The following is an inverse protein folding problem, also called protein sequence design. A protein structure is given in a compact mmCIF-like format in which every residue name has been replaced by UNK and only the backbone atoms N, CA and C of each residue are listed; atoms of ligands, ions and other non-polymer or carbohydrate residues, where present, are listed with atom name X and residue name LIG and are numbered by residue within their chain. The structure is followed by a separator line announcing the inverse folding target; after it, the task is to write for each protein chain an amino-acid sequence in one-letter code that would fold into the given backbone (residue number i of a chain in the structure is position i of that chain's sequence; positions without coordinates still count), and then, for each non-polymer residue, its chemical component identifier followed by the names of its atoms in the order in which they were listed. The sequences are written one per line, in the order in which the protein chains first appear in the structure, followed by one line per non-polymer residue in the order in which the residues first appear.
data_IF_601146661082
#
_entry.id   IF_601146661082
#
_cell.length_a   1.000
_cell.length_b   1.000
_cell.length_c   1.000
_cell.angle_alpha   90.00
_cell.angle_beta   90.00
_cell.angle_gamma   90.00
#
_symmetry.space_group_name_H-M   'P 1'
#
loop_
_entity.id
_entity.type
_entity.pdbx_description
1 polymer ?
#
# COMPACT_ATOMS: atom_id res chain seq x y z
N UNK A 1 23.63 -14.24 -5.32
CA UNK A 1 23.48 -12.55 -5.68
C UNK A 1 23.00 -12.67 -4.46
N UNK A 2 23.53 -11.24 -3.67
CA UNK A 2 22.14 -10.95 -2.49
C UNK A 2 21.23 -10.26 -2.99
N UNK A 3 20.53 -10.26 -2.10
CA UNK A 3 18.74 -9.84 -2.75
C UNK A 3 18.52 -8.80 -2.32
N UNK A 4 18.31 -8.33 -3.31
CA UNK A 4 18.55 -6.19 -3.70
C UNK A 4 16.90 -5.57 -3.10
N UNK A 5 17.32 -4.88 -2.16
CA UNK A 5 16.31 -3.79 -1.59
C UNK A 5 16.33 -2.33 -1.80
N UNK A 6 14.83 -1.63 -2.78
CA UNK A 6 14.55 -0.50 -2.54
C UNK A 6 13.51 -0.37 -1.17
N UNK A 7 13.77 0.70 -0.34
CA UNK A 7 12.74 1.20 0.92
C UNK A 7 12.77 2.56 0.61
N UNK A 8 11.18 2.75 0.15
CA UNK A 8 10.53 4.01 -0.30
C UNK A 8 9.82 4.58 0.91
N UNK A 9 9.70 5.86 1.15
CA UNK A 9 9.34 6.29 2.80
C UNK A 9 9.57 5.44 3.60
N UNK A 10 11.11 5.39 4.20
CA UNK A 10 11.62 4.37 4.38
C UNK A 10 11.60 4.91 5.86
N UNK A 11 11.64 6.21 6.79
CA UNK A 11 11.75 6.46 7.67
C UNK A 11 12.68 6.40 8.44
N UNK A 12 12.74 5.71 9.02
CA UNK A 12 13.94 5.45 10.00
C UNK A 12 14.80 4.03 9.65
N UNK A 13 14.25 3.51 8.60
CA UNK A 13 14.56 1.90 7.74
C UNK A 13 14.01 1.07 8.36
N UNK A 14 12.86 1.10 8.75
CA UNK A 14 12.17 -0.36 9.87
C UNK A 14 11.85 -1.63 8.97
N UNK A 15 11.93 -1.25 7.44
CA UNK A 15 11.95 -2.12 6.21
C UNK A 15 13.42 -2.77 6.45
N UNK A 16 14.24 -1.73 6.02
CA UNK A 16 15.51 -2.04 5.64
C UNK A 16 16.20 -3.24 6.94
N UNK A 17 15.92 -2.76 7.95
CA UNK A 17 16.50 -3.35 9.29
C UNK A 17 15.62 -4.57 9.11
N UNK A 18 14.44 -4.87 9.08
CA UNK A 18 13.66 -6.37 8.64
C UNK A 18 14.37 -7.23 8.19
N UNK A 19 14.37 -6.48 6.64
CA UNK A 19 14.81 -7.44 5.51
C UNK A 19 16.47 -7.81 5.87
N UNK A 20 17.32 -6.61 6.26
CA UNK A 20 18.56 -7.34 6.97
C UNK A 20 18.81 -8.46 8.15
N UNK A 21 17.95 -8.28 9.10
CA UNK A 21 17.67 -9.67 9.97
C UNK A 21 17.23 -10.98 9.08
N UNK A 22 16.62 -11.01 8.02
CA UNK A 22 16.01 -12.12 7.52
C UNK A 22 16.81 -12.86 6.77
N UNK A 23 17.87 -11.73 5.63
CA UNK A 23 18.77 -12.31 5.19
C UNK A 23 19.95 -11.93 5.26
N UNK A 24 20.47 -11.62 6.21
CA UNK A 24 22.16 -11.72 6.88
C UNK A 24 22.74 -10.88 5.49
N UNK A 25 23.85 -11.96 5.45
CA UNK A 25 25.11 -11.63 4.12
C UNK A 25 24.57 -11.69 2.69
N UNK A 26 23.28 -12.24 2.27
CA UNK A 26 22.57 -12.05 1.50
C UNK A 26 21.92 -10.96 1.33
N UNK A 27 22.17 -10.24 1.72
CA UNK A 27 21.23 -8.76 1.73
C UNK A 27 21.86 -7.34 1.06
N UNK A 28 21.10 -6.62 0.38
CA UNK A 28 21.94 -5.55 -0.17
C UNK A 28 20.78 -4.05 -0.23
N UNK A 29 20.61 -3.40 0.58
CA UNK A 29 20.36 -2.26 0.62
C UNK A 29 20.20 -1.50 -0.64
N UNK A 30 19.86 -1.32 -1.70
CA UNK A 30 20.22 -0.70 -2.58
C UNK A 30 20.03 1.26 -2.98
N UNK A 31 19.16 1.70 -1.96
CA UNK A 31 18.76 3.03 -1.70
C UNK A 31 17.43 3.07 -0.79
N UNK A 32 17.56 4.33 -0.34
CA UNK A 32 16.10 5.21 0.44
C UNK A 32 15.73 6.34 -0.25
N UNK A 33 13.97 6.01 0.07
CA UNK A 33 13.43 8.09 -0.54
C UNK A 33 12.83 7.98 0.90
N UNK A 34 13.37 9.22 1.47
CA UNK A 34 12.85 9.82 2.45
C UNK A 34 12.98 11.23 2.37
N UNK A 35 12.19 11.90 2.48
CA UNK A 35 12.04 13.74 2.80
C UNK A 35 12.23 14.11 4.17
N UNK A 36 12.07 13.54 4.97
CA UNK A 36 12.32 14.19 6.16
C UNK A 36 13.76 13.74 6.67
N UNK A 37 14.62 14.84 6.95
CA UNK A 37 15.85 15.06 7.09
C UNK A 37 16.31 14.69 8.56
N UNK A 38 15.43 14.21 9.85
CA UNK A 38 15.83 14.08 10.53
C UNK A 38 15.61 12.20 10.45
N UNK A 39 14.69 11.28 9.44
CA UNK A 39 14.77 10.21 9.41
C UNK A 39 16.05 9.89 8.39
N UNK A 40 16.44 11.00 7.25
CA UNK A 40 17.79 10.53 6.69
C UNK A 40 19.20 10.77 7.38
N UNK A 41 19.02 11.37 8.24
CA UNK A 41 19.65 11.50 9.23
C UNK A 41 20.21 10.16 10.22
N UNK A 42 19.24 9.26 10.98
CA UNK A 42 19.05 8.17 11.11
C UNK A 42 19.87 7.46 10.57
N UNK A 43 19.01 7.19 9.02
CA UNK A 43 19.14 5.95 7.92
C UNK A 43 20.60 6.04 7.61
N UNK A 44 21.49 7.59 7.61
CA UNK A 44 22.95 7.45 7.34
C UNK A 44 23.70 7.03 8.36
N UNK A 45 22.86 6.77 9.75
CA UNK A 45 23.78 6.18 10.70
C UNK A 45 23.73 4.89 11.04
N UNK A 46 22.42 4.72 10.52
CA UNK A 46 22.20 2.89 10.66
C UNK A 46 22.43 1.93 9.38
N UNK A 47 22.86 2.91 8.31
CA UNK A 47 23.12 2.14 6.78
C UNK A 47 24.40 3.09 6.20
N UNK A 48 25.25 3.00 6.76
CA UNK A 48 26.06 3.60 6.31
C UNK A 48 26.99 3.37 4.38
N UNK A 49 26.42 4.57 4.03
CA UNK A 49 27.52 4.42 2.45
C UNK A 49 25.98 3.83 1.61
N UNK A 50 24.77 3.42 1.97
CA UNK A 50 23.52 3.66 0.92
C UNK A 50 23.15 4.80 0.62
N UNK A 51 22.39 5.14 -0.46
CA UNK A 51 22.28 6.53 -1.48
C UNK A 51 20.99 6.53 -0.88
N UNK A 52 20.25 7.84 -0.36
CA UNK A 52 19.23 8.57 0.29
C UNK A 52 18.92 9.57 -0.80
N UNK A 53 17.65 9.38 -1.32
CA UNK A 53 17.01 10.26 -2.34
C UNK A 53 16.12 10.89 -1.63
N UNK A 54 15.73 12.00 -1.77
CA UNK A 54 14.78 13.20 -0.62
C UNK A 54 13.24 12.74 -1.32
N UNK A 55 12.63 13.45 -2.43
CA UNK A 55 11.31 13.44 -2.78
C UNK A 55 11.20 12.27 -3.80
N UNK A 56 10.26 11.62 -3.39
CA UNK A 56 9.26 10.27 -4.25
C UNK A 56 9.08 10.75 -5.54
N UNK A 57 8.94 12.38 -6.00
CA UNK A 57 8.60 12.68 -6.91
C UNK A 57 9.53 13.28 -7.68
N UNK A 58 10.65 12.99 -7.67
CA UNK A 58 12.13 13.19 -8.18
C UNK A 58 12.73 12.40 -8.47
N UNK A 59 12.04 11.04 -7.66
CA UNK A 59 13.35 9.94 -7.62
C UNK A 59 12.28 8.88 -8.44
N UNK A 60 13.57 8.50 -10.02
CA UNK A 60 12.98 8.04 -11.18
C UNK A 60 12.37 8.72 -12.23
N UNK A 61 12.02 7.94 -13.17
CA UNK A 61 11.78 8.83 -14.54
C UNK A 61 13.08 9.69 -15.36
N UNK A 62 12.67 9.86 -16.41
CA UNK A 62 13.59 11.09 -17.15
C UNK A 62 14.29 11.95 -16.48
N UNK A 63 13.65 12.63 -15.48
CA UNK A 63 14.92 13.83 -14.71
C UNK A 63 15.34 13.76 -13.86
N UNK A 64 14.75 12.41 -12.89
CA UNK A 64 15.68 11.50 -12.24
C UNK A 64 17.00 11.06 -11.96
N UNK A 65 17.59 10.71 -10.54
CA UNK A 65 18.36 9.76 -10.81
C UNK A 65 18.15 8.30 -11.27
N UNK A 66 18.36 7.62 -12.36
CA UNK A 66 18.63 6.43 -12.98
C UNK A 66 18.64 5.48 -11.84
N UNK A 67 17.61 4.44 -11.03
CA UNK A 67 17.56 3.32 -10.64
C UNK A 67 18.41 2.77 -11.73
N UNK A 68 19.81 2.42 -11.26
CA UNK A 68 20.34 1.27 -12.00
C UNK A 68 20.02 0.41 -13.26
N UNK A 69 20.32 0.69 -14.35
CA UNK A 69 19.60 -0.24 -15.94
C UNK A 69 20.43 -1.82 -15.79
N UNK A 70 21.36 -2.01 -14.55
CA UNK A 70 22.13 -2.94 -14.69
C UNK A 70 21.88 -4.08 -13.31
N UNK A 71 20.84 -3.51 -12.54
CA UNK A 71 20.96 -4.63 -11.55
C UNK A 71 19.69 -4.63 -10.98
N UNK A 72 18.52 -5.71 -11.39
CA UNK A 72 17.23 -6.32 -10.83
C UNK A 72 17.19 -5.81 -9.32
N UNK A 73 15.78 -5.55 -8.95
CA UNK A 73 15.45 -5.36 -7.65
C UNK A 73 14.52 -6.26 -7.07
N UNK A 74 14.92 -7.16 -6.14
CA UNK A 74 14.02 -8.16 -5.88
C UNK A 74 13.01 -8.20 -4.45
N UNK A 75 12.80 -6.88 -4.05
CA UNK A 75 12.24 -6.55 -3.31
C UNK A 75 11.99 -4.80 -3.20
N UNK A 76 10.65 -4.39 -3.34
CA UNK A 76 10.75 -3.17 -2.98
C UNK A 76 9.61 -2.81 -1.77
N UNK A 77 9.80 -1.86 -0.96
CA UNK A 77 9.04 -1.80 0.05
C UNK A 77 8.29 0.16 0.42
N UNK A 78 7.38 -0.19 1.41
CA UNK A 78 6.62 1.29 1.23
C UNK A 78 5.75 1.27 1.96
N UNK A 79 5.89 2.39 3.08
CA UNK A 79 4.56 2.73 4.34
C UNK A 79 4.30 4.14 3.71
N UNK A 80 3.57 3.80 2.20
CA UNK A 80 3.08 5.19 1.99
C UNK A 80 1.99 6.00 2.77
N UNK A 81 1.87 7.33 2.42
CA UNK A 81 1.35 8.03 3.62
C UNK A 81 -0.29 8.02 3.00
N UNK A 82 -0.87 7.83 4.45
CA UNK A 82 -2.06 7.81 4.10
C UNK A 82 -2.95 8.99 4.95
N UNK A 83 -2.70 10.55 4.47
CA UNK A 83 -3.44 11.59 5.16
C UNK A 83 -5.29 11.61 4.48
N UNK A 84 -5.88 11.14 5.30
CA UNK A 84 -7.20 11.47 4.59
C UNK A 84 -7.71 12.57 4.24
N UNK A 85 -8.50 12.43 3.32
CA UNK A 85 -9.29 13.33 3.07
C UNK A 85 -10.56 14.04 4.30
N UNK A 86 -10.02 15.19 5.14
CA UNK A 86 -10.96 15.51 6.24
C UNK A 86 -12.35 15.49 5.64
N UNK A 87 -12.85 14.93 6.78
CA UNK A 87 -15.01 16.00 6.31
C UNK A 87 -15.38 16.90 5.89
N UNK A 88 -14.36 18.04 5.83
CA UNK A 88 -14.75 19.32 5.43
C UNK A 88 -14.36 19.47 3.49
N UNK A 89 -13.72 17.92 3.43
CA UNK A 89 -12.65 18.06 1.67
C UNK A 89 -13.73 17.22 1.08
N UNK A 90 -14.99 16.35 1.55
CA UNK A 90 -15.50 15.86 0.35
C UNK A 90 -15.62 15.98 -1.06
N UNK A 91 -15.03 17.03 -1.72
CA UNK A 91 -15.52 18.17 -3.18
C UNK A 91 -13.90 18.13 -3.80
N UNK A 92 -12.73 17.60 -3.02
CA UNK A 92 -11.11 17.35 -4.01
C UNK A 92 -10.88 16.30 -4.11
N UNK A 93 -11.56 15.15 -4.20
CA UNK A 93 -11.21 13.74 -4.58
C UNK A 93 -10.22 13.93 -5.53
N UNK A 94 -9.10 12.84 -5.30
CA UNK A 94 -8.04 12.72 -6.28
C UNK A 94 -6.96 14.02 -6.21
N UNK A 95 -7.11 15.15 -6.08
CA UNK A 95 -6.28 16.26 -6.00
C UNK A 95 -5.56 16.68 -4.73
N UNK A 96 -5.20 15.80 -3.68
CA UNK A 96 -4.29 16.02 -2.64
C UNK A 96 -3.46 15.78 -3.00
N UNK A 97 -2.08 16.54 -2.72
CA UNK A 97 -0.85 16.50 -3.01
C UNK A 97 0.07 15.75 -2.29
N UNK A 98 -0.67 15.06 -1.65
CA UNK A 98 -0.57 14.11 0.19
C UNK A 98 -0.44 12.65 -0.53
N UNK A 99 -1.76 11.99 -1.49
CA UNK A 99 -1.65 10.92 -1.69
C UNK A 99 -0.32 10.36 -2.95
N UNK A 100 0.59 9.61 -1.76
CA UNK A 100 1.74 9.50 -2.83
C UNK A 100 1.76 7.83 -3.71
N UNK A 101 -0.06 7.09 -3.50
CA UNK A 101 0.77 6.17 -3.98
C UNK A 101 0.63 6.06 -5.58
N UNK A 102 0.22 7.08 -6.22
CA UNK A 102 0.59 7.10 -7.74
C UNK A 102 2.21 7.22 -8.00
N UNK A 103 2.46 8.05 -6.98
CA UNK A 103 4.60 7.92 -6.85
C UNK A 103 5.44 6.72 -6.62
N UNK A 104 4.53 6.37 -5.70
CA UNK A 104 4.72 4.71 -5.36
C UNK A 104 5.01 3.71 -6.76
N UNK A 105 3.26 4.07 -7.51
CA UNK A 105 3.32 2.92 -8.78
C UNK A 105 3.92 3.17 -9.94
N UNK A 106 4.23 4.25 -9.53
CA UNK A 106 5.31 4.63 -10.96
C UNK A 106 6.43 4.58 -10.84
N UNK A 107 6.84 4.32 -9.51
CA UNK A 107 8.55 3.39 -9.11
C UNK A 107 8.44 1.43 -9.22
N UNK A 108 6.70 1.51 -9.20
CA UNK A 108 7.34 0.16 -9.65
C UNK A 108 7.15 -0.21 -10.69
N UNK A 109 6.75 0.76 -11.77
CA UNK A 109 6.51 0.23 -13.11
C UNK A 109 8.16 0.56 -13.67
N UNK A 110 8.64 1.87 -13.42
CA UNK A 110 10.05 1.52 -13.72
C UNK A 110 10.64 0.70 -13.17
N UNK A 111 11.03 0.53 -11.73
CA UNK A 111 12.04 -0.52 -11.34
C UNK A 111 11.51 -2.38 -12.06
N UNK A 112 10.38 -2.51 -11.68
CA UNK A 112 9.61 -3.99 -11.71
C UNK A 112 10.27 -5.04 -10.54
N UNK A 113 10.20 -4.56 -9.43
CA UNK A 113 10.81 -5.15 -8.62
C UNK A 113 9.83 -6.23 -8.71
N UNK A 114 10.61 -7.66 -8.18
CA UNK A 114 10.17 -9.22 -7.92
C UNK A 114 8.82 -9.59 -6.84
N UNK A 115 9.32 -9.02 -5.67
CA UNK A 115 8.19 -8.22 -4.45
C UNK A 115 8.01 -7.35 -3.91
N UNK A 116 6.58 -6.70 -3.53
CA UNK A 116 6.39 -5.51 -3.06
C UNK A 116 5.98 -5.54 -1.81
N UNK A 117 6.13 -4.86 -0.85
CA UNK A 117 5.47 -4.87 0.66
C UNK A 117 5.21 -3.28 0.72
N UNK A 118 3.72 -3.49 0.41
CA UNK A 118 3.52 -2.41 0.60
C UNK A 118 2.54 -2.00 1.95
N UNK A 119 2.70 -0.91 3.00
CA UNK A 119 2.06 -1.12 4.44
C UNK A 119 1.55 0.17 4.48
N UNK A 120 0.11 0.12 5.08
CA UNK A 120 -0.57 1.46 5.73
C UNK A 120 -1.77 1.20 6.78
N UNK A 121 -2.16 2.08 7.58
CA UNK A 121 -3.02 2.79 8.48
C UNK A 121 -4.60 1.64 8.20
N UNK A 122 -5.35 1.07 8.94
CA UNK A 122 -6.37 0.43 8.69
C UNK A 122 -7.63 0.87 8.38
N UNK A 123 -7.29 2.14 8.55
CA UNK A 123 -8.77 3.03 8.01
C UNK A 123 -8.43 2.99 6.09
N UNK A 124 -7.11 2.73 5.83
CA UNK A 124 -7.41 2.54 4.26
C UNK A 124 -8.66 2.07 3.85
N UNK A 125 -8.78 0.39 4.11
CA UNK A 125 -9.87 -0.21 3.90
C UNK A 125 -11.02 0.24 4.00
N UNK A 126 -11.30 1.60 4.20
CA UNK A 126 -12.71 2.20 4.10
C UNK A 126 -13.06 3.08 3.54
N UNK A 127 -11.49 3.83 3.37
CA UNK A 127 -11.46 5.15 2.56
C UNK A 127 -12.28 5.41 1.02
N UNK A 128 -12.85 6.47 0.84
CA UNK A 128 -13.78 6.38 0.17
C UNK A 128 -15.11 5.65 -0.27
N UNK A 129 -15.18 4.49 0.89
CA UNK A 129 -15.86 3.57 0.91
C UNK A 129 -15.54 2.54 0.28
N UNK A 130 -13.92 2.47 0.36
CA UNK A 130 -13.24 0.83 -0.62
C UNK A 130 -12.42 1.13 -1.56
N UNK A 131 -13.12 2.05 -2.42
CA UNK A 131 -12.75 2.48 -3.86
C UNK A 131 -11.28 2.78 -3.70
N UNK A 132 -10.76 3.19 -3.01
CA UNK A 132 -9.30 3.89 -2.79
C UNK A 132 -7.77 2.39 -2.62
N UNK A 133 -8.74 1.02 -1.78
CA UNK A 133 -7.77 -0.05 -1.78
C UNK A 133 -8.30 -1.06 -2.87
N UNK A 134 -9.87 -0.65 -3.29
CA UNK A 134 -10.01 -1.48 -4.83
C UNK A 134 -8.99 -0.77 -5.46
N UNK A 135 -8.59 0.74 -5.61
CA UNK A 135 -7.67 0.99 -6.52
C UNK A 135 -5.88 0.92 -6.85
N UNK A 136 -5.72 0.43 -5.18
CA UNK A 136 -4.56 -0.12 -5.17
C UNK A 136 -4.16 -1.38 -5.62
N UNK A 137 -5.42 -2.45 -5.13
CA UNK A 137 -5.09 -3.63 -6.02
C UNK A 137 -4.94 -3.90 -6.98
N UNK A 138 -6.18 -3.38 -8.07
CA UNK A 138 -6.32 -3.17 -9.40
C UNK A 138 -4.92 -2.74 -9.80
N UNK A 139 -4.22 -1.76 -9.51
CA UNK A 139 -3.34 -0.84 -9.76
C UNK A 139 -1.73 -2.05 -10.06
N UNK A 140 -2.26 -2.67 -9.01
CA UNK A 140 -1.05 -3.72 -8.66
C UNK A 140 -1.25 -4.97 -9.82
N UNK A 141 -2.19 -5.61 -10.10
CA UNK A 141 -2.43 -6.59 -10.89
C UNK A 141 -2.71 -6.16 -11.82
N UNK A 142 -3.02 -4.69 -12.51
CA UNK A 142 -2.39 -4.33 -14.25
C UNK A 142 -1.49 -4.72 -14.24
N UNK A 143 -0.35 -3.91 -13.50
CA UNK A 143 0.79 -4.28 -13.36
C UNK A 143 1.25 -5.44 -13.18
N UNK A 144 0.40 -6.77 -13.54
CA UNK A 144 1.20 -8.08 -13.31
C UNK A 144 1.53 -8.56 -12.21
N UNK A 145 1.49 -8.06 -10.66
CA UNK A 145 1.35 -8.44 -9.65
C UNK A 145 0.44 -9.99 -9.41
N UNK A 146 0.63 -10.60 -8.57
CA UNK A 146 -0.16 -11.03 -7.66
C UNK A 146 -0.37 -10.85 -6.50
N UNK A 147 -1.44 -10.22 -5.77
CA UNK A 147 -1.72 -9.13 -5.03
C UNK A 147 -2.29 -10.20 -3.61
N UNK A 148 -1.84 -10.00 -2.53
CA UNK A 148 -2.67 -10.42 -1.11
C UNK A 148 -2.15 -9.19 0.01
N UNK A 149 -3.96 -8.73 0.28
CA UNK A 149 -3.53 -8.27 1.18
C UNK A 149 -3.94 -8.93 2.58
N UNK A 150 -3.01 -8.76 3.74
CA UNK A 150 -3.11 -8.72 5.27
C UNK A 150 -3.42 -7.58 6.13
N UNK A 151 -4.06 -8.09 7.10
CA UNK A 151 -4.53 -7.40 8.38
C UNK A 151 -3.63 -7.84 9.83
N UNK A 152 -2.24 -7.46 9.96
CA UNK A 152 -1.85 -7.48 11.06
C UNK A 152 -1.66 -6.57 11.96
N UNK A 153 -2.20 -6.81 13.36
CA UNK A 153 -1.66 -6.07 14.46
C UNK A 153 -0.45 -6.17 15.06
N UNK A 154 -0.14 -5.10 15.09
CA UNK A 154 1.66 -5.36 15.61
C UNK A 154 1.74 -6.23 17.15
N UNK A 155 0.55 -6.26 18.25
CA UNK A 155 0.66 -6.82 18.99
C UNK A 155 0.67 -8.64 18.51
N UNK A 156 0.59 -9.05 17.58
CA UNK A 156 0.60 -10.46 16.90
C UNK A 156 1.59 -10.76 16.89
N UNK A 157 2.84 -10.09 16.87
CA UNK A 157 4.02 -10.24 16.84
C UNK A 157 5.25 -9.34 18.48
N UNK A 158 4.23 -9.88 19.18
CA UNK A 158 4.77 -9.46 20.81
C UNK A 158 4.56 -7.96 21.00
N UNK A 159 4.58 -7.12 19.75
CA UNK A 159 4.67 -5.60 19.92
C UNK A 159 3.82 -5.37 21.39
N UNK A 160 3.98 -4.46 22.06
CA UNK A 160 3.14 -4.19 23.30
C UNK A 160 2.21 -3.52 23.43
N UNK A 161 1.87 -2.75 22.43
CA UNK A 161 0.79 -2.25 21.97
C UNK A 161 -0.11 -2.56 20.44
N UNK A 162 -1.49 -2.87 20.43
CA UNK A 162 -2.29 -2.52 19.44
C UNK A 162 -2.09 -1.74 18.23
N UNK A 163 -1.94 -2.41 17.30
CA UNK A 163 -1.49 -1.13 15.93
C UNK A 163 -1.99 -2.00 14.87
N UNK A 164 -2.84 -1.84 14.48
CA UNK A 164 -3.63 -2.96 13.14
C UNK A 164 -2.92 -2.03 11.74
N UNK A 165 -2.39 -2.55 10.97
CA UNK A 165 -2.17 -2.34 9.85
C UNK A 165 -2.07 -3.11 8.62
N UNK A 166 -2.61 -2.50 7.54
CA UNK A 166 -3.10 -3.05 6.36
C UNK A 166 -1.48 -3.45 5.40
N UNK A 167 -1.23 -4.47 5.10
CA UNK A 167 0.21 -5.27 4.24
C UNK A 167 -0.43 -5.63 3.10
N UNK A 168 -0.23 -5.00 2.38
CA UNK A 168 -0.40 -5.73 0.88
C UNK A 168 0.94 -6.04 0.13
N UNK A 169 0.98 -7.22 0.02
CA UNK A 169 2.22 -8.23 -0.94
C UNK A 169 1.42 -8.33 -2.25
N UNK A 170 2.47 -7.82 -3.09
CA UNK A 170 2.85 -8.17 -4.51
C UNK A 170 3.52 -9.07 -4.70
N UNK A 171 3.30 -10.27 -5.89
CA UNK A 171 4.73 -11.33 -6.21
C UNK A 171 4.87 -10.96 -8.34
N UNK A 172 5.56 -10.51 -8.30
CA UNK A 172 5.49 -10.70 -9.96
C UNK A 172 5.02 -12.01 -10.79
N UNK A 173 4.25 -12.32 -11.49
CA UNK A 173 3.97 -13.13 -12.47
C UNK A 173 4.87 -13.59 -13.19
N UNK A 174 5.34 -14.53 -13.64
CA UNK A 174 5.86 -15.00 -14.33
C UNK A 174 5.79 -14.63 -15.95
N UNK A 175 4.88 -14.21 -16.30
CA UNK A 175 4.73 -12.91 -17.20
C UNK A 175 5.78 -12.08 -17.65
N UNK A 176 5.31 -11.24 -16.17
CA UNK A 176 5.91 -9.58 -16.27
C UNK A 176 7.27 -9.96 -16.05
N UNK A 177 8.00 -11.20 -15.63
CA UNK A 177 9.46 -11.31 -14.98
C UNK A 177 9.90 -11.48 -16.35
N UNK A 178 9.27 -11.98 -17.66
CA UNK A 178 9.88 -12.69 -19.06
C UNK A 178 9.93 -11.42 -20.05
N UNK A 179 8.70 -10.55 -19.73
CA UNK A 179 8.79 -9.42 -20.82
C UNK A 179 9.70 -7.83 -20.05
N UNK A 180 10.59 -7.80 -21.41
CA UNK A 180 11.74 -6.62 -21.35
C UNK A 180 10.76 -5.39 -21.24
N UNK A 181 11.27 -4.30 -20.68
CA UNK A 181 10.89 -2.79 -20.31
C UNK A 181 10.47 -2.66 -21.84
N UNK A 182 10.94 -3.14 -23.41
CA UNK A 182 10.53 -2.20 -24.35
C UNK A 182 9.15 -3.19 -25.04
N UNK A 183 8.96 -4.16 -24.40
CA UNK A 183 8.23 -5.46 -25.00
C UNK A 183 6.90 -4.67 -24.32
N UNK A 184 6.40 -4.03 -23.09
CA UNK A 184 5.58 -3.28 -22.21
C UNK A 184 5.09 -2.37 -22.76
N UNK A 185 6.08 -0.91 -23.31
CA UNK A 185 5.64 0.05 -23.88
C UNK A 185 4.84 -0.23 -25.17
N UNK A 186 5.38 -1.05 -25.93
CA UNK A 186 4.59 -1.36 -27.35
C UNK A 186 3.10 -1.82 -27.03
N UNK A 187 2.93 -3.06 -26.10
CA UNK A 187 1.90 -3.69 -26.15
C UNK A 187 0.44 -2.30 -24.98
N UNK A 188 1.19 -1.23 -24.12
CA UNK A 188 0.94 -0.10 -23.73
C UNK A 188 -0.12 0.66 -24.32
N UNK A 189 0.71 1.10 -25.40
CA UNK A 189 0.35 1.83 -26.45
C UNK A 189 -0.89 0.91 -27.33
N UNK A 190 -0.72 -0.11 -27.65
CA UNK A 190 -1.74 -1.30 -28.57
C UNK A 190 -2.71 -1.02 -27.88
N UNK A 191 -2.79 -1.61 -26.38
CA UNK A 191 -3.71 -1.64 -25.48
C UNK A 191 -5.12 -0.82 -25.42
N UNK A 192 -4.03 0.95 -25.09
CA UNK A 192 -4.81 2.31 -24.75
C UNK A 192 -5.25 2.30 -26.47
N UNK A 193 -4.86 1.77 -27.56
CA UNK A 193 -5.39 2.52 -28.98
C UNK A 193 -7.01 1.65 -29.16
N UNK A 194 -6.59 0.21 -28.72
CA UNK A 194 -7.70 -0.64 -28.59
C UNK A 194 -8.86 -0.42 -27.95
N UNK A 195 -8.31 0.18 -26.87
CA UNK A 195 -9.68 0.93 -25.81
C UNK A 195 -10.42 1.98 -26.30
N UNK A 196 -9.09 3.19 -26.56
CA UNK A 196 -9.81 4.09 -27.82
C UNK A 196 -10.77 3.72 -28.68
N UNK A 197 -10.47 2.87 -29.53
CA UNK A 197 -11.24 2.26 -31.18
C UNK A 197 -12.43 1.39 -29.99
N UNK A 198 -12.98 1.33 -29.27
CA UNK A 198 -13.72 0.56 -28.59
C UNK A 198 -14.62 1.24 -28.13
N UNK A 199 -14.44 2.53 -27.26
CA UNK A 199 -15.16 3.88 -27.52
C UNK A 199 -15.54 4.66 -27.79
N UNK A 200 -14.80 5.06 -28.94
CA UNK A 200 -15.06 5.48 -30.72
C UNK A 200 -16.47 4.60 -31.11
N UNK A 201 -16.48 2.81 -30.75
CA UNK A 201 -17.47 2.39 -31.70
C UNK A 201 -18.83 2.11 -30.78
N UNK A 202 -18.88 2.20 -29.22
CA UNK A 202 -19.66 2.26 -28.65
C UNK A 202 -20.63 3.47 -28.60
N UNK A 203 -20.07 4.92 -28.59
CA UNK A 203 -20.21 6.19 -29.38
C UNK A 203 -21.35 5.82 -30.35
N UNK A 204 -20.48 5.76 -31.68
CA UNK A 204 -21.47 5.48 -32.55
C UNK A 204 -22.45 4.42 -32.63
N UNK A 205 -22.86 3.30 -31.87
CA UNK A 205 -23.87 2.31 -31.76
C UNK A 205 -24.81 2.88 -31.03
N UNK A 206 -24.78 4.27 -29.95
CA UNK A 206 -25.11 4.61 -29.39
C UNK A 206 -25.98 5.77 -30.16
N UNK A 207 -25.40 6.61 -30.72
CA UNK A 207 -26.06 7.59 -31.67
C UNK A 207 -26.67 6.66 -32.71
N UNK A 208 -26.64 5.66 -33.51
CA UNK A 208 -27.20 4.88 -34.36
C UNK A 208 -28.55 4.24 -33.29
N UNK A 209 -28.59 4.14 -32.25
CA UNK A 209 -29.65 3.77 -31.04
C UNK A 209 -30.61 4.54 -31.00
N UNK A 210 -30.08 5.74 -30.88
CA UNK A 210 -31.38 7.25 -30.45
C UNK A 210 -31.98 7.71 -32.01
N UNK A 211 -31.29 7.84 -32.79
CA UNK A 211 -31.80 7.40 -34.28
C UNK A 211 -32.82 6.57 -34.60
N UNK A 212 -32.78 5.86 -34.44
CA UNK A 212 -34.01 4.62 -34.35
C UNK A 212 -34.97 4.54 -33.72
N UNK A 213 -34.81 5.00 -32.07
CA UNK A 213 -35.93 5.54 -31.10
C UNK A 213 -36.53 6.37 -31.72
N UNK A 214 -35.93 7.75 -32.18
CA UNK A 214 -36.16 8.89 -32.75
C UNK A 214 -37.76 8.78 -33.79
N UNK A 215 -37.01 7.83 -34.60
CA UNK A 215 -37.85 7.12 -36.30
C UNK A 215 -38.93 6.49 -35.41
N UNK A 216 -38.81 5.36 -34.68
CA UNK A 216 -40.32 4.33 -33.78
C UNK A 216 -41.13 5.39 -33.05
N UNK A 217 -40.51 6.63 -32.79
CA UNK A 217 -41.50 7.39 -32.09
C UNK A 217 -42.31 8.08 -33.22
N UNK A 218 -41.93 8.88 -34.08
CA UNK A 218 -42.38 9.24 -35.40
C UNK A 218 -43.63 8.07 -36.22
N UNK A 219 -43.09 7.69 -36.04
CA UNK A 219 -44.12 6.02 -37.10
C UNK A 219 -45.02 5.81 -35.74
N UNK A 220 -45.01 5.98 -34.30
CA UNK A 220 -46.45 5.96 -33.11
C UNK A 220 -47.30 6.84 -33.19
N UNK A 221 -46.31 8.34 -33.82
CA UNK A 221 -47.49 9.35 -33.38
C UNK A 221 -48.21 9.33 -34.54
N UNK A 222 -48.02 8.80 -35.97
CA UNK A 222 -48.97 9.28 -37.29
C UNK A 222 -50.21 7.99 -37.21
N UNK A 223 -50.14 6.69 -36.23
CA UNK A 223 -51.35 6.22 -36.61
C UNK A 223 -52.02 5.74 -34.91
N UNK A 224 -52.34 7.48 -34.27
CA UNK A 224 -53.44 7.19 -33.63
C UNK A 224 -54.52 7.67 -34.22
N UNK A 225 -55.44 7.12 -34.40
CA UNK A 225 -57.16 7.82 -34.15
C UNK A 225 -58.30 6.49 -33.53
N UNK A 226 -58.61 7.57 -32.48
CA UNK A 226 -59.72 6.92 -32.23
C UNK A 226 -59.78 5.84 -31.13
N UNK A 227 -60.14 6.33 -29.65
CA UNK A 227 -61.12 5.70 -28.96
C UNK A 227 -61.56 4.44 -28.12
N UNK A 228 -62.10 4.02 -27.06
CA UNK A 228 -61.31 4.05 -25.66
C UNK A 228 -61.72 3.09 -24.99
N UNK A 229 -61.63 1.77 -24.25
CA UNK A 229 -61.61 0.89 -23.10
C UNK A 229 -61.12 1.03 -21.96
N UNK A 230 -61.66 0.59 -21.10
CA UNK A 230 -61.41 0.99 -19.62
C UNK A 230 -60.77 -1.05 -19.26
N UNK A 231 -59.82 -0.72 -18.00
CA UNK A 231 -59.58 -2.08 -17.48
C UNK A 231 -58.47 -2.00 -16.69
N UNK A 232 -59.30 -2.57 -14.97
CA UNK A 232 -58.49 -2.67 -14.09
C UNK A 232 -56.66 -3.05 -13.71
N UNK A 233 -56.31 -2.51 -12.87
CA UNK A 233 -54.58 -2.53 -13.12
C UNK A 233 -54.59 -3.27 -11.45
N UNK A 234 -54.46 -4.54 -11.62
CA UNK A 234 -54.21 -5.35 -10.02
C UNK A 234 -52.78 -5.60 -10.31
N UNK A 235 -52.38 -5.25 -8.65
CA UNK A 235 -51.05 -4.73 -7.97
C UNK A 235 -50.45 -6.34 -7.80
N UNK A 236 -49.41 -6.76 -8.81
CA UNK A 236 -48.25 -7.85 -8.28
C UNK A 236 -47.53 -7.61 -7.35
N UNK A 237 -47.40 -7.00 -6.11
CA UNK A 237 -46.25 -7.38 -5.30
C UNK A 237 -45.51 -8.69 -5.28
N UNK A 238 -44.05 -8.87 -6.06
CA UNK A 238 -43.45 -10.17 -5.64
C UNK A 238 -42.17 -9.61 -4.81
N UNK A 239 -42.36 -10.29 -3.52
CA UNK A 239 -41.73 -10.38 -2.24
C UNK A 239 -40.76 -11.02 -2.52
N UNK A 240 -39.42 -10.37 -2.86
CA UNK A 240 -37.99 -10.91 -2.81
C UNK A 240 -37.72 -11.51 -1.51
N UNK A 241 -37.19 -12.73 -0.72
CA UNK A 241 -37.08 -12.96 0.34
C UNK A 241 -35.49 -12.60 0.67
N UNK A 242 -35.14 -11.65 1.54
CA UNK A 242 -33.84 -11.29 1.96
C UNK A 242 -33.40 -12.97 2.97
N UNK A 243 -32.65 -13.36 2.25
CA UNK A 243 -31.36 -14.80 2.90
C UNK A 243 -30.49 -13.90 3.73
N UNK A 244 -30.65 -13.89 4.94
CA UNK A 244 -30.09 -13.69 6.01
C UNK A 244 -29.03 -14.66 6.20
N UNK A 245 -27.94 -14.91 5.20
CA UNK A 245 -27.15 -15.92 6.38
C UNK A 245 -25.87 -15.49 6.97
N UNK A 246 -26.56 -16.75 8.18
CA UNK A 246 -25.50 -16.40 9.38
C UNK A 246 -24.50 -17.03 9.10
N UNK A 247 -23.18 -16.80 8.92
CA UNK A 247 -22.13 -17.47 9.47
C UNK A 247 -21.29 -16.77 9.65
N UNK A 248 -20.64 -17.15 11.36
CA UNK A 248 -19.34 -17.21 12.00
C UNK A 248 -18.34 -15.61 12.22
N UNK A 249 -18.57 -14.95 12.83
CA UNK A 249 -17.61 -14.27 13.83
C UNK A 249 -17.23 -14.93 14.27
N UNK A 250 -16.06 -15.77 13.78
CA UNK A 250 -15.01 -15.91 15.34
C UNK A 250 -13.65 -15.05 15.37
N UNK A 251 -14.26 -14.67 16.59
CA UNK A 251 -13.32 -13.88 16.61
C UNK A 251 -12.61 -14.71 17.70
N UNK A 252 -11.01 -15.05 16.84
CA UNK A 252 -10.57 -15.56 17.92
C UNK A 252 -9.84 -14.75 19.32
N UNK A 253 -10.15 -15.41 20.18
CA UNK A 253 -9.73 -15.30 21.69
C UNK A 253 -8.33 -15.74 21.76
N UNK A 254 -7.27 -14.81 21.48
CA UNK A 254 -5.76 -15.49 21.82
C UNK A 254 -5.80 -16.07 23.17
N UNK A 255 -5.73 -17.62 23.34
CA UNK A 255 -5.14 -18.16 24.52
C UNK A 255 -4.00 -18.10 24.91
N UNK A 256 -3.14 -17.48 25.94
CA UNK A 256 -1.90 -17.66 26.02
C UNK A 256 -1.47 -18.61 26.91
N UNK A 257 -0.40 -19.54 25.83
CA UNK A 257 -0.11 -21.09 26.19
C UNK A 257 1.07 -20.61 27.08
N UNK A 258 0.99 -21.14 28.18
CA UNK A 258 2.37 -21.19 28.93
C UNK A 258 3.24 -21.51 28.35
N UNK A 259 4.40 -21.03 27.71
CA UNK A 259 5.36 -21.55 27.49
C UNK A 259 6.19 -21.35 28.71
N UNK A 260 7.46 -22.80 29.32
CA UNK A 260 8.02 -22.53 30.07
C UNK A 260 9.42 -21.77 30.35
N UNK A 261 9.09 -20.97 31.48
CA UNK A 261 10.52 -19.51 32.01
C UNK A 261 12.31 -20.59 31.77
N UNK A 262 12.93 -19.78 30.83
CA UNK A 262 14.35 -19.78 30.75
C UNK A 262 14.79 -18.41 30.33
N UNK A 263 15.21 -17.27 31.26
CA UNK A 263 16.08 -16.94 31.06
C UNK A 263 15.63 -15.60 31.32
N UNK A 264 16.01 -14.15 32.11
CA UNK A 264 16.02 -13.40 33.06
C UNK A 264 15.83 -12.13 31.62
N UNK A 265 15.12 -11.51 31.15
CA UNK A 265 14.48 -9.75 30.12
C UNK A 265 13.35 -10.03 29.80
N UNK A 266 12.04 -10.83 30.07
CA UNK A 266 10.57 -10.79 29.66
C UNK A 266 9.79 -9.63 30.85
N UNK A 267 10.52 -9.27 31.61
CA UNK A 267 9.30 -8.53 32.64
C UNK A 267 9.40 -7.43 32.24
N UNK A 268 9.05 -6.76 31.25
CA UNK A 268 9.12 -5.43 30.31
C UNK A 268 7.58 -5.74 29.42
N UNK A 269 6.94 -6.83 29.61
CA UNK A 269 6.00 -6.86 28.68
C UNK A 269 4.31 -6.94 29.09
N UNK A 270 4.04 -6.66 30.47
CA UNK A 270 3.21 -6.55 31.15
C UNK A 270 3.27 -5.09 32.09
N UNK A 271 3.36 -4.54 31.49
CA UNK A 271 3.85 -2.68 31.93
C UNK A 271 2.54 -2.13 30.84
N UNK A 272 2.05 -1.09 31.23
CA UNK A 272 1.18 -0.30 30.56
C UNK A 272 1.96 0.45 29.65
N UNK A 273 1.61 0.07 28.20
CA UNK A 273 2.02 1.26 27.22
C UNK A 273 2.67 2.20 27.26
N UNK A 274 1.47 2.73 28.54
CA UNK A 274 1.68 4.40 28.58
C UNK A 274 2.76 4.67 29.51
N UNK A 275 2.97 3.75 30.69
CA UNK A 275 4.18 3.88 31.49
C UNK A 275 5.43 3.34 30.50
N UNK A 276 5.40 2.48 29.80
CA UNK A 276 6.47 2.63 28.69
C UNK A 276 6.68 3.81 27.96
N UNK A 277 5.47 4.13 27.48
CA UNK A 277 5.94 5.56 26.92
C UNK A 277 5.68 7.08 27.64
N UNK A 278 6.03 7.00 28.84
CA UNK A 278 6.08 7.93 29.89
C UNK A 278 7.52 7.80 29.77
N UNK A 279 7.81 6.29 30.08
CA UNK A 279 9.26 6.18 30.11
C UNK A 279 10.78 6.58 29.04
N UNK A 280 10.33 5.78 28.03
CA UNK A 280 11.04 6.76 26.74
C UNK A 280 10.28 8.77 26.08
N UNK A 281 9.38 8.79 27.00
CA UNK A 281 9.59 10.37 27.10
C UNK A 281 10.15 11.26 28.26
N UNK A 282 10.95 10.15 29.04
CA UNK A 282 11.97 11.01 30.14
C UNK A 282 13.25 10.64 30.47
N UNK A 283 13.44 10.63 29.06
CA UNK A 283 15.18 10.28 29.03
C UNK A 283 15.80 9.05 29.66
N UNK A 284 14.93 8.24 30.08
CA UNK A 284 15.61 6.82 30.68
C UNK A 284 15.44 5.49 30.04
N UNK A 285 14.61 5.29 28.62
CA UNK A 285 15.13 4.45 27.81
C UNK A 285 15.43 4.88 26.95
N UNK A 286 16.98 3.69 26.20
CA UNK A 286 17.16 3.90 25.16
C UNK A 286 16.24 3.31 23.96
N UNK A 287 15.80 4.44 23.33
CA UNK A 287 14.69 4.06 22.27
C UNK A 287 15.27 3.48 21.03
N UNK A 288 16.44 3.38 20.67
CA UNK A 288 17.76 3.04 20.10
C UNK A 288 17.59 4.39 19.03
N UNK A 289 17.66 5.14 19.08
CA UNK A 289 17.63 6.73 18.21
C UNK A 289 18.92 7.56 18.77
N UNK A 290 20.03 7.19 18.31
CA UNK A 290 21.34 8.32 18.69
C UNK A 290 20.94 9.75 19.80
N UNK A 291 20.98 9.79 20.43
CA UNK A 291 21.14 11.33 20.91
C UNK A 291 21.71 12.29 20.04
N UNK A 292 22.70 12.17 19.21
CA UNK A 292 23.43 13.14 18.00
C UNK A 292 23.55 12.47 17.00
N UNK A 293 23.38 13.31 15.75
CA UNK A 293 22.63 12.78 14.75
C UNK A 293 23.74 13.87 13.93
N UNK A 294 24.47 12.87 13.30
CA UNK A 294 25.73 13.92 12.24
C UNK A 294 24.75 14.77 11.33
N UNK A 295 25.02 16.19 11.05
CA UNK A 295 24.56 17.07 9.53
C UNK A 295 23.13 17.67 10.64
N UNK A 296 23.10 17.61 11.67
CA UNK A 296 21.54 18.17 12.85
C UNK A 296 21.64 18.94 13.73
N UNK A 297 21.95 19.97 13.92
CA UNK A 297 21.65 21.27 14.80
C UNK A 297 20.30 20.81 15.58
N UNK A 298 20.15 20.09 16.11
CA UNK A 298 18.80 19.79 17.19
C UNK A 298 18.75 20.73 18.85
N UNK A 299 17.90 21.22 19.10
CA UNK A 299 18.08 21.41 20.78
C UNK A 299 17.39 20.23 21.12
N UNK A 300 17.63 20.01 22.30
CA UNK A 300 17.39 18.25 22.94
C UNK A 300 15.54 18.26 23.02
N UNK A 301 15.05 19.66 22.99
CA UNK A 301 13.43 19.04 23.03
C UNK A 301 12.89 19.02 21.53
N UNK A 302 13.50 19.41 20.91
CA UNK A 302 13.30 19.43 18.82
C UNK A 302 13.67 18.26 19.11
N UNK A 303 15.08 17.04 18.92
CA UNK A 303 15.11 15.96 18.83
C UNK A 303 14.26 15.01 19.59
N UNK A 304 14.18 15.17 20.91
CA UNK A 304 12.80 14.51 21.51
C UNK A 304 11.29 14.42 20.51
N UNK A 305 11.08 15.61 19.73
CA UNK A 305 9.91 15.93 19.12
C UNK A 305 9.90 14.49 17.68
N UNK A 306 11.19 15.29 16.79
CA UNK A 306 11.13 14.33 15.91
C UNK A 306 11.68 12.82 16.03
N UNK A 307 12.20 12.48 17.42
CA UNK A 307 12.31 10.94 17.68
C UNK A 307 10.80 10.36 17.70
N UNK A 308 10.08 10.98 18.59
CA UNK A 308 8.58 10.04 19.08
C UNK A 308 7.76 10.07 17.68
N UNK A 309 7.86 11.52 16.36
CA UNK A 309 7.42 11.23 15.57
C UNK A 309 7.32 9.91 14.77
N UNK A 310 9.02 9.98 14.16
CA UNK A 310 9.50 9.38 13.46
C UNK A 310 8.88 7.44 14.25
N UNK A 311 9.45 7.22 15.53
CA UNK A 311 8.78 6.39 15.85
C UNK A 311 7.42 6.17 15.59
N UNK A 312 6.61 6.99 15.84
CA UNK A 312 4.95 7.10 16.12
C UNK A 312 4.56 6.37 14.31
N UNK A 313 5.45 7.00 13.30
CA UNK A 313 5.44 7.26 11.66
C UNK A 313 6.07 5.67 11.25
N UNK A 314 7.44 5.16 12.01
CA UNK A 314 7.79 3.35 11.59
C UNK A 314 6.69 2.70 11.55
N UNK A 315 6.68 1.61 11.19
CA UNK A 315 6.50 0.52 10.43
C UNK A 315 6.63 -0.48 11.63
N UNK A 316 6.43 -1.74 11.90
CA UNK A 316 6.98 -2.39 13.26
C UNK A 316 7.78 -3.46 12.81
N UNK A 317 8.95 -3.78 12.86
CA UNK A 317 9.87 -4.57 11.65
C UNK A 317 9.86 -5.80 11.73
N UNK A 318 9.04 -6.56 13.64
CA UNK A 318 8.54 -7.89 13.80
C UNK A 318 8.05 -8.01 13.16
N UNK A 319 6.92 -7.52 12.44
CA UNK A 319 5.88 -7.74 11.73
C UNK A 319 6.06 -8.08 9.94
N UNK A 320 6.93 -7.22 9.54
CA UNK A 320 7.52 -7.08 8.36
C UNK A 320 8.36 -7.97 7.77
N UNK A 321 9.68 -8.28 9.24
CA UNK A 321 10.35 -10.02 9.30
C UNK A 321 9.66 -11.04 8.98
N UNK A 322 8.81 -11.47 9.63
CA UNK A 322 7.83 -12.76 9.08
C UNK A 322 7.16 -12.85 7.53
N UNK A 323 6.31 -11.84 7.26
CA UNK A 323 6.40 -11.10 5.82
C UNK A 323 7.69 -11.87 4.63
N UNK A 324 8.90 -11.07 5.83
CA UNK A 324 9.82 -11.26 4.46
C UNK A 324 10.58 -12.63 4.22
N UNK A 325 9.93 -13.43 5.54
CA UNK A 325 10.67 -14.93 5.64
C UNK A 325 9.91 -15.73 4.72
N UNK A 326 8.34 -15.54 4.85
CA UNK A 326 7.38 -15.90 3.89
C UNK A 326 7.91 -16.05 2.59
N UNK A 327 8.36 -14.62 2.14
CA UNK A 327 8.85 -14.34 0.87
C UNK A 327 10.19 -15.11 0.63
N UNK A 328 11.34 -15.40 1.76
CA UNK A 328 12.57 -16.14 1.43
C UNK A 328 12.02 -17.76 1.49
N UNK A 329 11.25 -17.84 2.21
CA UNK A 329 10.63 -19.21 1.80
C UNK A 329 10.47 -19.86 0.40
N UNK A 330 9.53 -18.50 -0.33
CA UNK A 330 8.74 -18.69 -1.36
C UNK A 330 9.64 -18.85 -2.91
N UNK A 331 11.09 -18.13 -2.54
CA UNK A 331 12.18 -17.69 -3.26
C UNK A 331 12.78 -18.99 -3.63
N UNK A 332 13.19 -19.67 -2.32
CA UNK A 332 13.51 -21.40 -2.15
C UNK A 332 12.98 -23.11 -2.71
N UNK A 333 11.67 -22.18 -2.75
CA UNK A 333 10.49 -22.86 -3.65
C UNK A 333 10.59 -23.07 -5.11
N UNK A 334 11.02 -22.17 -5.51
CA UNK A 334 11.25 -21.70 -7.22
C UNK A 334 12.07 -21.79 -7.62
#
# INVERSE_FOLDING_TARGET
MAFRHLDLFSGIGGFAYAAQQVWDDDYECVGFVEIDPFCQAVLKLRFPGVPIHDDIKTFGGEQGEPIGEESRIDLLTGGFPCQPFSAAGLRRGKADNRWLWKDMLRVIQEVRPSWIIAENVYGLLTMQGGLVFDEIISDMENEGYEVQPFIIPACAKNAPHRRDRVWIIGNATETRLQKSPAEEQQESVQDAERRNRTDVNNTAIRSEDQEREIQEWQNAESNRSDSPDRGDAQNSRSQRSSRRSKDSRQILECESTETENTGSDFLLWNIDWRDVALATCHDRVDDGISARLDGLELSAAKHRMERIKALGNAIVPQVAMEIMKGIKYAEQQN
#
